data_IF_575048821383
#
_entry.id   IF_575048821383
#
_cell.length_a   1.000
_cell.length_b   1.000
_cell.length_c   1.000
_cell.angle_alpha   90.00
_cell.angle_beta   90.00
_cell.angle_gamma   90.00
#
_symmetry.space_group_name_H-M   'P 1'
#
loop_
_entity.id
_entity.type
_entity.pdbx_description
1 polymer ?
#
# COMPACT_ATOMS: atom_id res chain seq x y z
N UNK A 1 5.98 27.92 10.47
CA UNK A 1 6.12 26.42 10.21
C UNK A 1 5.23 26.41 8.84
N UNK A 2 6.25 25.77 8.48
CA UNK A 2 6.25 24.59 7.35
C UNK A 2 4.91 23.84 7.48
N UNK A 3 3.47 23.89 6.75
CA UNK A 3 2.36 22.46 6.91
C UNK A 3 3.11 21.23 5.89
N UNK A 4 2.08 20.53 6.18
CA UNK A 4 2.19 18.74 5.59
C UNK A 4 0.78 19.03 4.51
N UNK A 5 1.05 19.36 3.46
CA UNK A 5 0.02 18.92 2.59
C UNK A 5 0.02 17.29 2.19
N UNK A 6 0.49 16.78 2.26
CA UNK A 6 0.56 14.99 1.42
C UNK A 6 1.11 14.51 2.32
N UNK A 7 0.48 13.36 2.80
CA UNK A 7 1.58 12.05 3.44
C UNK A 7 1.32 10.47 1.81
N UNK A 8 2.43 10.02 2.11
CA UNK A 8 2.44 8.57 1.08
C UNK A 8 2.87 7.95 1.94
N UNK A 9 2.06 6.93 2.21
CA UNK A 9 2.07 5.71 3.38
C UNK A 9 2.60 4.82 2.11
N UNK A 10 3.48 4.30 2.38
CA UNK A 10 4.12 3.47 0.91
C UNK A 10 4.57 2.36 1.52
N UNK A 11 5.86 2.56 3.02
CA UNK A 11 6.53 1.69 3.99
C UNK A 11 5.89 0.26 3.99
N UNK A 12 6.84 -0.76 3.43
CA UNK A 12 5.89 -2.16 3.26
C UNK A 12 6.94 -3.28 3.46
N UNK A 13 7.05 -4.34 3.94
CA UNK A 13 7.28 -5.21 3.77
C UNK A 13 6.69 -6.73 2.88
N UNK A 14 7.80 -7.90 2.87
CA UNK A 14 6.43 -8.85 1.93
C UNK A 14 7.49 -10.37 2.37
N UNK A 15 7.57 -10.89 3.58
CA UNK A 15 8.27 -11.85 3.77
C UNK A 15 7.25 -13.09 3.89
N UNK A 16 7.22 -13.28 2.07
CA UNK A 16 5.85 -14.53 2.12
C UNK A 16 6.41 -16.12 2.37
N UNK A 17 5.89 -16.68 2.76
CA UNK A 17 5.65 -18.32 3.20
C UNK A 17 4.19 -19.10 3.32
N UNK A 18 4.58 -19.98 3.04
CA UNK A 18 3.31 -21.00 3.24
C UNK A 18 2.64 -20.29 5.06
N UNK A 19 0.95 -20.93 4.99
CA UNK A 19 1.11 -20.69 6.80
C UNK A 19 1.35 -21.58 7.70
N UNK A 20 1.88 -23.02 7.20
CA UNK A 20 2.41 -24.65 7.57
C UNK A 20 3.86 -24.67 7.40
N UNK A 21 4.54 -23.51 7.33
CA UNK A 21 5.69 -23.04 7.62
C UNK A 21 6.11 -22.65 9.18
N UNK A 22 4.90 -21.87 9.36
CA UNK A 22 4.74 -20.79 10.84
C UNK A 22 5.63 -20.10 11.27
N UNK A 23 5.81 -19.47 10.26
CA UNK A 23 7.03 -17.81 10.31
C UNK A 23 6.30 -16.76 11.08
N UNK A 24 5.88 -16.93 12.23
CA UNK A 24 5.33 -15.72 12.90
C UNK A 24 5.96 -14.94 13.27
N UNK A 25 6.87 -14.32 13.55
CA UNK A 25 8.07 -13.28 13.67
C UNK A 25 8.00 -12.89 12.50
N UNK A 26 7.75 -13.53 11.21
CA UNK A 26 7.50 -12.65 10.14
C UNK A 26 6.23 -12.14 9.63
N UNK A 27 5.46 -12.77 10.32
CA UNK A 27 3.93 -12.28 10.30
C UNK A 27 3.68 -11.06 11.18
N UNK A 28 4.03 -11.07 12.25
CA UNK A 28 4.34 -10.34 13.31
C UNK A 28 4.54 -8.66 12.59
N UNK A 29 6.15 -9.20 12.16
CA UNK A 29 6.47 -7.78 11.20
C UNK A 29 5.64 -7.45 10.02
N UNK A 30 4.67 -7.93 9.52
CA UNK A 30 3.92 -7.39 8.28
C UNK A 30 2.86 -7.01 8.49
N UNK A 31 2.16 -7.48 10.02
CA UNK A 31 1.47 -6.71 10.40
C UNK A 31 1.87 -5.31 11.51
N UNK A 32 2.87 -5.36 11.82
CA UNK A 32 3.80 -3.96 12.61
C UNK A 32 4.10 -3.11 11.13
N UNK A 33 4.31 -3.15 10.48
CA UNK A 33 4.82 -2.48 9.33
C UNK A 33 4.22 -1.84 8.65
N UNK A 34 3.11 -2.93 7.83
CA UNK A 34 2.27 -2.60 6.86
C UNK A 34 0.72 -2.14 7.09
N UNK A 35 0.76 -2.53 8.35
CA UNK A 35 -0.74 -2.20 9.19
C UNK A 35 -0.64 -1.22 10.57
N UNK A 36 0.22 -1.18 11.34
CA UNK A 36 0.26 -0.21 12.60
C UNK A 36 1.26 0.68 12.10
N UNK A 37 2.43 1.04 10.95
CA UNK A 37 2.38 1.81 10.45
C UNK A 37 1.89 2.29 9.72
N UNK A 38 0.64 2.21 8.92
CA UNK A 38 -0.16 3.19 8.44
C UNK A 38 -0.76 3.80 9.44
N UNK A 39 -1.46 2.94 10.27
CA UNK A 39 -2.24 3.95 11.49
C UNK A 39 -1.69 5.12 11.93
N UNK A 40 -0.16 5.01 12.58
CA UNK A 40 1.03 5.72 13.14
C UNK A 40 1.00 6.42 11.90
N UNK A 41 1.20 6.54 10.56
CA UNK A 41 0.78 7.64 9.60
C UNK A 41 -0.01 8.38 9.93
N UNK A 42 -1.47 7.91 9.79
CA UNK A 42 -2.63 8.45 10.17
C UNK A 42 -2.42 9.27 10.98
N UNK A 43 -2.73 8.81 12.49
CA UNK A 43 -2.30 9.36 13.77
C UNK A 43 -1.42 10.61 13.89
N UNK A 44 -0.65 10.37 13.28
CA UNK A 44 0.42 11.50 13.26
C UNK A 44 0.33 13.12 12.32
N UNK A 45 -0.12 12.65 11.28
CA UNK A 45 -0.79 14.04 10.12
C UNK A 45 -2.15 14.07 10.10
N UNK A 46 -3.17 13.04 10.20
CA UNK A 46 -4.43 13.56 10.66
C UNK A 46 -4.82 14.74 11.27
N UNK A 47 -4.36 15.11 12.89
CA UNK A 47 -4.57 16.59 13.34
C UNK A 47 -3.93 17.49 12.88
N UNK A 48 -2.84 17.92 11.70
CA UNK A 48 -2.39 18.44 11.45
C UNK A 48 -3.33 19.16 9.99
N UNK A 49 -4.09 17.89 9.17
CA UNK A 49 -4.28 18.46 7.93
C UNK A 49 -5.77 18.76 8.90
N UNK A 50 -6.43 18.06 9.64
CA UNK A 50 -7.72 19.24 10.28
C UNK A 50 -7.34 20.42 11.22
N UNK A 51 -6.86 20.77 11.31
CA UNK A 51 -6.31 22.35 12.24
C UNK A 51 -5.82 22.86 10.59
N UNK A 52 -5.82 22.54 9.88
CA UNK A 52 -5.25 23.56 8.30
C UNK A 52 -6.16 23.17 7.40
N UNK A 53 -7.46 22.61 7.42
CA UNK A 53 -8.53 22.29 7.05
C UNK A 53 -8.13 22.07 5.54
N UNK A 54 -6.97 21.29 5.13
CA UNK A 54 -6.66 20.64 3.93
C UNK A 54 -5.82 19.56 3.62
N UNK A 55 -5.57 18.87 3.19
CA UNK A 55 -4.12 17.34 3.27
C UNK A 55 -4.76 16.40 2.15
N UNK A 56 -4.05 15.55 1.83
CA UNK A 56 -3.89 14.24 1.10
C UNK A 56 -3.29 13.26 1.55
N UNK A 57 -4.05 11.95 2.02
CA UNK A 57 -3.62 10.81 2.21
C UNK A 57 -3.20 9.81 1.41
N UNK A 58 -2.52 9.26 0.75
CA UNK A 58 -2.15 8.45 -0.44
C UNK A 58 -1.21 7.37 0.60
N UNK A 59 -2.20 5.78 0.22
CA UNK A 59 -1.62 4.84 1.20
C UNK A 59 -1.55 4.11 -0.59
N UNK A 60 -0.58 3.16 -0.57
CA UNK A 60 0.33 2.20 -1.11
C UNK A 60 -0.24 1.37 -0.84
N UNK A 61 -1.15 0.48 -1.09
CA UNK A 61 -1.62 -0.59 -0.91
C UNK A 61 -1.23 -1.94 -2.11
N UNK A 62 -1.94 -2.74 -2.47
CA UNK A 62 -1.11 -3.71 -3.17
C UNK A 62 -2.44 -4.39 -4.21
N UNK A 63 -2.35 -4.96 -5.06
CA UNK A 63 -3.32 -5.81 -5.99
C UNK A 63 -3.74 -7.24 -4.83
N UNK A 64 -2.34 -7.44 -3.90
CA UNK A 64 -3.02 -8.60 -2.85
C UNK A 64 -3.85 -7.76 -1.75
N UNK A 65 -4.30 -6.48 -2.03
CA UNK A 65 -5.75 -5.81 -1.41
C UNK A 65 -7.22 -6.43 -1.91
N UNK A 66 -6.97 -6.82 -2.89
CA UNK A 66 -7.75 -7.55 -4.01
C UNK A 66 -8.17 -8.93 -4.13
N UNK A 67 -6.94 -9.83 -4.67
CA UNK A 67 -6.96 -11.21 -4.25
C UNK A 67 -5.73 -11.92 -3.37
N UNK A 68 -6.18 -12.79 -3.11
CA UNK A 68 -5.36 -13.87 -2.51
C UNK A 68 -4.21 -14.74 -3.10
N UNK A 69 -3.29 -14.76 -3.11
CA UNK A 69 -2.38 -16.11 -3.43
C UNK A 69 -1.98 -16.95 -2.73
N UNK A 70 -1.49 -18.27 -3.32
CA UNK A 70 -1.00 -19.18 -2.20
C UNK A 70 0.36 -18.44 -2.22
N UNK A 71 1.26 -18.55 -0.41
CA UNK A 71 1.91 -18.25 -0.04
C UNK A 71 2.05 -16.70 0.24
N UNK A 72 0.69 -16.10 0.40
CA UNK A 72 0.63 -14.91 0.50
C UNK A 72 -0.33 -14.17 1.46
N UNK A 73 -0.97 -15.44 1.95
CA UNK A 73 -1.75 -15.45 3.05
C UNK A 73 -1.90 -13.64 4.00
N UNK A 74 -0.80 -13.92 4.72
CA UNK A 74 -0.81 -13.06 5.57
C UNK A 74 -0.89 -11.40 5.11
N UNK A 75 0.32 -11.76 3.87
CA UNK A 75 0.61 -10.35 3.15
C UNK A 75 -0.51 -9.75 2.58
N UNK A 76 -1.40 -10.47 2.24
CA UNK A 76 -2.41 -10.04 1.37
C UNK A 76 -3.17 -9.77 2.49
N UNK A 77 -3.72 -10.18 3.35
CA UNK A 77 -4.44 -9.36 4.67
C UNK A 77 -4.04 -8.13 5.52
N UNK A 78 -2.57 -7.80 5.41
CA UNK A 78 -2.20 -6.83 5.87
C UNK A 78 -2.76 -5.71 4.91
N UNK A 79 -2.64 -6.24 3.32
CA UNK A 79 -2.78 -4.97 2.32
C UNK A 79 -4.72 -4.87 1.93
N UNK A 80 -5.59 -5.67 2.33
CA UNK A 80 -6.81 -5.76 2.21
C UNK A 80 -6.92 -4.45 3.72
N UNK A 81 -6.20 -5.14 5.16
CA UNK A 81 -6.69 -3.96 6.15
C UNK A 81 -6.01 -2.78 5.95
N UNK A 82 -4.98 -2.28 5.19
CA UNK A 82 -4.29 -0.93 4.21
C UNK A 82 -5.74 -0.31 3.71
N UNK A 83 -5.66 -1.29 2.61
CA UNK A 83 -6.99 -0.61 1.89
C UNK A 83 -8.64 -0.03 2.42
N UNK A 84 -9.00 -0.92 3.73
CA UNK A 84 -10.17 -0.65 4.87
C UNK A 84 -9.98 0.46 5.50
N UNK A 85 -8.71 0.40 5.88
CA UNK A 85 -8.67 1.66 6.68
C UNK A 85 -8.50 2.82 6.12
N UNK A 86 -8.14 2.81 4.85
CA UNK A 86 -7.87 3.89 3.94
C UNK A 86 -9.07 4.25 3.51
N UNK A 87 -10.18 3.21 3.22
CA UNK A 87 -11.44 3.44 2.86
C UNK A 87 -12.26 4.22 3.81
N UNK A 88 -12.22 3.27 5.15
CA UNK A 88 -12.75 4.03 6.70
C UNK A 88 -12.20 5.34 6.65
N UNK A 89 -11.33 5.78 6.63
CA UNK A 89 -10.75 7.17 7.13
C UNK A 89 -11.14 7.99 5.99
N UNK A 90 -11.19 7.82 4.18
CA UNK A 90 -11.84 8.77 3.07
C UNK A 90 -13.74 8.87 3.92
N UNK A 91 -14.36 8.02 4.90
CA UNK A 91 -15.73 8.32 4.85
C UNK A 91 -15.44 8.82 6.15
N UNK A 92 -14.54 9.11 7.01
CA UNK A 92 -14.95 9.89 8.53
C UNK A 92 -14.18 10.81 8.62
N UNK A 93 -13.18 11.82 7.27
CA UNK A 93 -12.42 12.76 7.31
C UNK A 93 -13.54 13.88 6.76
N UNK A 94 -13.11 15.09 6.58
CA UNK A 94 -13.87 16.45 6.33
C UNK A 94 -13.62 15.87 4.95
N UNK A 95 -14.38 16.49 4.05
CA UNK A 95 -14.29 16.57 2.29
C UNK A 95 -13.33 17.57 1.56
N UNK A 96 -12.47 18.49 2.87
CA UNK A 96 -11.02 19.06 2.48
C UNK A 96 -9.89 18.43 2.64
N UNK A 97 -9.97 17.08 3.37
CA UNK A 97 -9.15 16.21 3.10
C UNK A 97 -9.63 15.06 2.16
N UNK A 98 -8.24 14.63 1.18
CA UNK A 98 -8.62 13.83 0.08
C UNK A 98 -7.85 12.59 0.42
N UNK A 99 -8.17 11.56 0.32
CA UNK A 99 -8.00 9.84 0.68
C UNK A 99 -7.47 9.39 -0.67
N UNK A 100 -6.45 8.75 -1.02
CA UNK A 100 -6.19 7.97 -2.63
C UNK A 100 -5.75 6.58 -1.61
N UNK A 101 -6.24 5.66 -2.42
CA UNK A 101 -5.44 4.20 -2.77
C UNK A 101 -4.69 4.05 -4.04
N UNK A 102 -3.64 3.69 -3.73
CA UNK A 102 -2.59 3.13 -4.68
C UNK A 102 -2.67 1.98 -4.85
N UNK A 103 -3.16 0.57 -5.88
CA UNK A 103 -3.40 -0.90 -5.74
C UNK A 103 -2.22 -1.21 -6.95
N UNK A 104 -0.68 -1.37 -6.71
CA UNK A 104 -0.08 -1.72 -7.57
C UNK A 104 -0.30 -3.19 -7.94
N UNK A 105 0.06 -3.66 -9.15
CA UNK A 105 0.10 -5.22 -8.86
C UNK A 105 2.09 -5.42 -8.91
N UNK A 106 2.34 -6.40 -10.00
CA UNK A 106 3.91 -6.14 -9.97
C UNK A 106 4.77 -5.14 -10.56
N UNK A 107 5.73 -4.75 -9.57
CA UNK A 107 6.71 -3.34 -9.47
C UNK A 107 7.86 -4.08 -9.42
N UNK A 108 8.82 -3.30 -9.92
CA UNK A 108 10.56 -3.54 -9.85
C UNK A 108 10.58 -2.93 -8.41
N UNK A 109 10.96 -3.55 -7.56
CA UNK A 109 11.57 -3.34 -5.84
C UNK A 109 12.41 -4.28 -5.14
N UNK A 110 12.96 -4.02 -3.93
CA UNK A 110 13.12 -4.64 -3.13
C UNK A 110 12.78 -5.86 -2.37
N UNK A 111 11.01 -5.47 -2.70
CA UNK A 111 10.34 -6.00 -1.79
C UNK A 111 10.21 -7.75 -1.77
N UNK A 112 10.53 -8.22 -2.75
CA UNK A 112 10.84 -9.60 -3.03
C UNK A 112 12.20 -10.62 -2.12
N UNK A 113 13.43 -9.26 -1.89
CA UNK A 113 14.08 -9.82 -1.01
C UNK A 113 14.09 -10.16 0.29
N UNK A 114 12.74 -9.98 0.89
CA UNK A 114 12.20 -10.46 2.44
C UNK A 114 11.90 -11.72 2.28
N UNK A 115 11.91 -12.15 1.37
CA UNK A 115 11.38 -13.47 1.04
C UNK A 115 12.20 -14.45 1.39
N UNK A 116 12.02 -15.12 2.97
CA UNK A 116 12.93 -16.25 2.84
C UNK A 116 12.72 -17.82 3.13
N UNK A 117 11.62 -17.97 2.24
CA UNK A 117 10.80 -19.49 1.96
C UNK A 117 11.29 -19.52 0.81
N UNK A 118 11.98 -20.59 0.81
CA UNK A 118 12.70 -21.14 -0.89
C UNK A 118 11.38 -21.00 -2.03
N UNK A 119 10.63 -21.61 -1.19
CA UNK A 119 9.20 -22.21 -2.44
C UNK A 119 8.10 -20.70 -2.95
N UNK A 120 8.35 -19.80 -1.56
CA UNK A 120 7.75 -18.95 -2.54
C UNK A 120 8.59 -17.58 -2.73
N UNK A 121 9.93 -18.11 -2.56
CA UNK A 121 10.88 -17.14 -3.59
C UNK A 121 11.11 -17.50 -5.09
N UNK A 122 10.90 -19.09 -5.35
CA UNK A 122 10.91 -19.32 -6.64
C UNK A 122 9.20 -18.48 -7.09
N UNK A 123 8.71 -19.07 -6.51
CA UNK A 123 7.43 -18.57 -7.16
C UNK A 123 7.22 -16.81 -7.86
N UNK A 124 7.39 -16.38 -6.64
CA UNK A 124 7.58 -14.92 -6.55
C UNK A 124 8.65 -13.92 -7.96
N UNK A 125 9.33 -15.31 -8.63
CA UNK A 125 10.74 -15.21 -9.10
C UNK A 125 9.60 -14.84 -10.51
N UNK A 126 8.78 -16.01 -10.74
CA UNK A 126 8.34 -15.99 -11.83
C UNK A 126 6.88 -15.25 -12.47
N UNK A 127 6.49 -14.97 -11.09
CA UNK A 127 5.54 -14.05 -11.12
C UNK A 127 5.78 -12.55 -11.71
N UNK A 128 7.16 -12.49 -11.30
CA UNK A 128 7.99 -11.03 -11.17
C UNK A 128 8.36 -10.83 -12.72
N UNK A 129 8.24 -11.86 -13.89
CA UNK A 129 8.70 -11.70 -15.06
C UNK A 129 8.48 -10.56 -15.71
N UNK A 130 7.17 -9.90 -15.43
CA UNK A 130 6.75 -8.52 -16.52
C UNK A 130 6.71 -7.47 -15.42
N UNK A 131 7.60 -7.58 -14.08
CA UNK A 131 7.14 -6.25 -13.89
C UNK A 131 7.64 -5.13 -14.27
N UNK A 132 7.03 -3.77 -14.04
CA UNK A 132 6.81 -2.26 -14.35
C UNK A 132 8.14 -1.74 -13.62
N UNK A 133 8.67 -1.11 -13.72
CA UNK A 133 9.16 0.21 -13.00
C UNK A 133 8.37 0.86 -12.01
N UNK A 134 8.97 1.03 -11.07
CA UNK A 134 8.52 2.31 -9.81
C UNK A 134 8.34 3.38 -10.03
N UNK A 135 8.39 4.20 -11.27
CA UNK A 135 8.41 5.16 -11.67
C UNK A 135 6.80 4.76 -12.67
N UNK A 136 6.33 3.96 -12.52
CA UNK A 136 4.63 3.55 -13.44
C UNK A 136 3.84 4.60 -12.10
N UNK A 137 4.09 3.94 -10.93
CA UNK A 137 3.48 3.90 -9.36
C UNK A 137 3.43 5.54 -9.19
N UNK A 138 5.05 6.00 -8.94
CA UNK A 138 4.88 7.25 -9.23
C UNK A 138 4.14 8.28 -9.53
N UNK A 139 3.95 7.99 -11.10
CA UNK A 139 3.37 8.92 -12.13
C UNK A 139 1.44 8.81 -11.50
N UNK A 140 0.97 7.62 -10.97
CA UNK A 140 -0.33 7.43 -10.64
C UNK A 140 -0.45 8.57 -9.46
N UNK A 141 0.48 8.10 -8.46
CA UNK A 141 0.34 9.10 -7.16
C UNK A 141 0.56 10.42 -7.61
N UNK A 142 1.32 10.82 -8.39
CA UNK A 142 2.04 12.47 -9.32
C UNK A 142 0.12 12.84 -9.89
N UNK A 143 -0.39 12.04 -10.25
CA UNK A 143 -1.73 12.37 -10.69
C UNK A 143 -2.70 12.49 -9.77
N UNK A 144 -2.88 11.92 -8.74
CA UNK A 144 -3.74 12.15 -7.83
C UNK A 144 -3.61 13.16 -6.91
N UNK A 145 -2.42 13.50 -6.45
CA UNK A 145 -2.02 14.39 -5.86
C UNK A 145 -2.05 16.17 -6.43
N UNK A 146 -2.04 15.74 -7.79
CA UNK A 146 -2.01 17.23 -8.83
C UNK A 146 -3.70 17.52 -9.00
N UNK A 147 -4.04 16.65 -8.78
CA UNK A 147 -6.07 17.04 -9.36
C UNK A 147 -6.66 18.01 -8.15
N UNK A 148 -7.31 18.77 -8.97
CA UNK A 148 -7.69 19.79 -8.20
C UNK A 148 -8.44 19.58 -6.82
N UNK A 149 -8.32 20.33 -5.90
CA UNK A 149 -8.90 20.09 -4.06
C UNK A 149 -10.18 19.60 -4.65
N UNK A 150 -11.07 19.83 -5.21
CA UNK A 150 -12.98 19.45 -5.57
C UNK A 150 -12.61 17.77 -6.44
N UNK A 151 -11.52 17.26 -6.92
CA UNK A 151 -11.55 15.79 -7.24
C UNK A 151 -10.45 15.18 -6.20
N UNK A 152 -11.45 14.16 -5.85
CA UNK A 152 -10.62 12.99 -5.08
C UNK A 152 -10.86 11.98 -5.87
N UNK A 153 -9.68 11.46 -6.16
CA UNK A 153 -9.28 10.15 -6.68
C UNK A 153 -9.06 8.95 -6.04
N UNK A 154 -10.15 8.39 -5.03
CA UNK A 154 -10.63 7.23 -4.63
C UNK A 154 -9.31 6.04 -4.47
N UNK A 155 -9.05 5.37 -5.87
CA UNK A 155 -8.34 4.12 -5.49
C UNK A 155 -8.49 4.47 -7.34
N UNK A 156 -6.26 3.60 -7.36
CA UNK A 156 -6.17 3.46 -8.68
C UNK A 156 -5.47 2.05 -8.87
N UNK A 157 -5.66 0.99 -9.29
CA UNK A 157 -5.23 -0.77 -9.44
C UNK A 157 -4.28 0.00 -10.66
N UNK A 158 -3.26 -0.43 -10.81
CA UNK A 158 -2.13 -0.78 -11.63
C UNK A 158 -1.67 -1.65 -11.91
N UNK A 159 -1.40 -2.21 -12.72
CA UNK A 159 -0.69 -3.65 -12.86
C UNK A 159 0.34 -3.70 -14.36
N UNK A 160 0.86 -4.39 -14.62
CA UNK A 160 1.37 -5.09 -15.78
C UNK A 160 0.81 -5.18 -16.77
N UNK A 161 0.58 -5.12 -17.83
CA UNK A 161 -0.33 -5.24 -18.89
C UNK A 161 -0.62 -6.81 -19.32
N UNK A 162 0.75 -7.40 -19.60
CA UNK A 162 1.01 -8.93 -19.42
C UNK A 162 0.11 -9.19 -17.62
N UNK A 163 0.11 -9.13 -16.61
CA UNK A 163 -0.79 -9.90 -15.25
C UNK A 163 -2.29 -9.05 -15.50
N UNK A 164 -2.88 -10.14 -15.67
CA UNK A 164 -4.34 -10.63 -15.89
C UNK A 164 -5.05 -11.48 -15.06
#
# INVERSE_FOLDING_TARGET
TAGVDVIVNNAGVMPLSRLDALLVDQWDQMIDVNVRGLLHGIAATLPHFQRQGSGHFVTVASIGAHEVVPTGAVYCATKYAAWAITEGLRLEVDPSIRVTTISPGVVESELAQTITDPTAAEAMRDYRADAIPPTAIARAISYAVGEPADVDVNEMIIRPARQR
#
